data_IF_309481093179
#
_entry.id   IF_309481093179
#
_cell.length_a   1.000
_cell.length_b   1.000
_cell.length_c   1.000
_cell.angle_alpha   90.00
_cell.angle_beta   90.00
_cell.angle_gamma   90.00
#
_symmetry.space_group_name_H-M   'P 1'
#
loop_
_entity.id
_entity.type
_entity.pdbx_description
1 polymer ?
#
# COMPACT_ATOMS: atom_id res chain seq x y z
N UNK A 1 -15.43 -21.65 5.90
CA UNK A 1 -15.55 -20.39 5.68
C UNK A 1 -15.21 -19.21 5.24
N UNK A 2 -15.65 -18.72 4.42
CA UNK A 2 -15.11 -17.85 3.57
C UNK A 2 -14.35 -16.30 4.51
N UNK A 3 -12.98 -16.32 4.84
CA UNK A 3 -12.71 -15.15 5.36
C UNK A 3 -11.49 -14.47 4.65
N UNK A 4 -11.53 -13.22 5.11
CA UNK A 4 -10.34 -12.06 4.66
C UNK A 4 -8.67 -12.88 5.67
N UNK A 5 -8.07 -12.33 5.70
CA UNK A 5 -6.50 -12.44 6.27
C UNK A 5 -5.73 -11.67 6.53
N UNK A 6 -5.36 -11.96 8.01
CA UNK A 6 -4.29 -10.60 8.08
C UNK A 6 -2.71 -11.12 8.09
N UNK A 7 -2.50 -12.52 7.65
CA UNK A 7 -1.44 -13.42 7.00
C UNK A 7 -0.73 -12.45 6.16
N UNK A 8 0.80 -12.67 6.49
CA UNK A 8 1.76 -11.82 5.64
C UNK A 8 1.74 -10.66 5.55
N UNK A 9 1.32 -9.97 6.42
CA UNK A 9 1.38 -8.48 6.73
C UNK A 9 2.65 -7.99 6.48
N UNK A 10 3.17 -7.10 5.73
CA UNK A 10 4.64 -6.64 5.49
C UNK A 10 4.32 -5.49 5.14
N UNK A 11 3.65 -4.41 5.08
CA UNK A 11 3.55 -3.08 4.66
C UNK A 11 2.54 -2.02 5.48
N UNK A 12 2.89 -0.84 5.63
CA UNK A 12 2.13 0.23 6.25
C UNK A 12 1.99 1.20 5.41
N UNK A 13 1.17 1.54 4.56
CA UNK A 13 0.84 2.62 3.40
C UNK A 13 0.20 3.95 4.43
N UNK A 14 1.14 4.81 3.82
CA UNK A 14 0.73 5.91 4.79
C UNK A 14 0.26 7.22 3.46
N UNK A 15 -0.44 7.99 3.87
CA UNK A 15 -0.81 8.80 2.67
C UNK A 15 -0.23 10.32 3.03
N UNK A 16 0.18 11.07 2.07
CA UNK A 16 1.26 12.36 2.45
C UNK A 16 1.18 13.35 1.44
N UNK A 17 0.69 14.75 2.04
CA UNK A 17 1.05 15.88 1.32
C UNK A 17 2.13 16.09 0.25
N UNK A 18 3.27 16.08 0.41
CA UNK A 18 4.87 15.99 0.08
C UNK A 18 5.47 15.00 0.60
N UNK A 19 6.13 14.37 -0.29
CA UNK A 19 6.69 12.83 -0.37
C UNK A 19 8.59 13.45 0.43
N UNK A 20 8.79 14.39 -0.24
CA UNK A 20 10.18 14.76 0.19
C UNK A 20 10.16 15.58 1.99
N UNK A 21 9.06 15.94 1.97
CA UNK A 21 9.02 16.59 3.47
C UNK A 21 8.73 15.60 4.44
N UNK A 22 7.64 14.74 3.90
CA UNK A 22 7.13 13.22 4.88
C UNK A 22 8.52 12.46 4.99
N UNK A 23 9.47 12.41 4.67
CA UNK A 23 10.47 11.44 4.28
C UNK A 23 11.14 11.75 5.28
N UNK A 24 12.04 13.12 4.74
CA UNK A 24 12.34 13.98 6.23
C UNK A 24 11.77 13.89 7.18
N UNK A 25 10.77 14.13 7.30
CA UNK A 25 10.26 13.96 8.94
C UNK A 25 10.23 12.33 9.49
N UNK A 26 10.04 11.25 8.71
CA UNK A 26 10.22 9.76 9.19
C UNK A 26 11.57 9.94 9.66
N UNK A 27 12.80 10.09 8.87
CA UNK A 27 13.85 10.44 9.09
C UNK A 27 14.61 10.86 10.65
N UNK A 28 13.63 11.99 10.72
CA UNK A 28 14.55 12.45 12.21
C UNK A 28 13.49 11.89 13.18
N UNK A 29 12.43 11.36 12.78
CA UNK A 29 11.48 10.69 14.17
C UNK A 29 11.63 9.05 14.55
N UNK A 30 12.41 8.23 13.56
CA UNK A 30 12.54 7.36 13.39
C UNK A 30 13.16 6.50 12.56
N UNK A 31 14.84 7.09 12.23
CA UNK A 31 15.76 6.97 11.77
C UNK A 31 15.64 6.21 10.62
N UNK A 32 14.69 6.63 9.40
CA UNK A 32 14.91 5.84 8.50
C UNK A 32 15.42 6.42 7.47
N UNK A 33 17.09 6.07 7.20
CA UNK A 33 17.49 7.14 6.39
C UNK A 33 17.23 7.07 5.08
N UNK A 34 16.90 6.08 4.71
CA UNK A 34 16.81 5.83 2.78
C UNK A 34 15.77 5.31 2.42
N UNK A 35 15.48 5.97 1.35
CA UNK A 35 13.52 5.39 0.56
C UNK A 35 13.98 4.79 -0.34
N UNK A 36 13.69 3.84 -1.22
CA UNK A 36 13.41 3.86 -2.43
C UNK A 36 12.36 4.97 -3.30
N UNK A 37 12.39 5.72 -3.95
CA UNK A 37 11.35 6.79 -4.40
C UNK A 37 11.07 6.38 -6.21
N UNK A 38 9.69 6.19 -6.13
CA UNK A 38 9.08 5.81 -7.47
C UNK A 38 8.23 6.97 -7.82
N UNK A 39 8.54 7.98 -8.95
CA UNK A 39 7.56 8.89 -9.40
C UNK A 39 6.62 8.00 -10.43
N UNK A 40 5.43 7.44 -10.58
CA UNK A 40 4.48 6.73 -11.42
C UNK A 40 3.93 8.07 -11.99
N UNK A 41 3.35 9.00 -11.98
CA UNK A 41 2.74 10.32 -12.58
C UNK A 41 3.14 11.36 -11.92
N UNK A 42 2.91 12.16 -12.53
CA UNK A 42 2.61 13.58 -11.77
C UNK A 42 1.72 13.95 -10.84
N UNK A 43 0.88 13.02 -10.63
CA UNK A 43 -0.57 12.74 -9.32
C UNK A 43 -0.02 11.84 -8.86
N UNK A 44 1.03 10.86 -8.29
CA UNK A 44 1.45 9.68 -8.18
C UNK A 44 2.70 9.35 -7.64
N UNK A 45 3.52 9.69 -6.60
CA UNK A 45 4.71 8.75 -6.27
C UNK A 45 4.44 8.17 -4.94
N UNK A 46 5.58 7.42 -4.71
CA UNK A 46 5.58 6.66 -3.61
C UNK A 46 6.97 6.26 -3.67
N UNK A 47 7.33 6.64 -1.99
CA UNK A 47 8.66 6.50 -0.97
C UNK A 47 8.54 4.86 -0.43
N UNK A 48 9.30 4.22 -0.52
CA UNK A 48 9.48 3.01 -0.08
C UNK A 48 10.66 2.78 0.82
N UNK A 49 10.33 2.05 2.04
CA UNK A 49 11.83 1.52 2.99
C UNK A 49 11.37 0.33 4.01
N UNK A 50 12.27 -0.21 3.96
CA UNK A 50 12.15 -1.98 4.83
C UNK A 50 12.83 -1.12 6.25
N UNK A 51 11.90 -1.41 7.34
CA UNK A 51 12.39 -0.83 8.82
C UNK A 51 12.37 -2.74 9.51
N UNK A 52 13.02 -3.13 9.93
CA UNK A 52 13.07 -4.46 10.22
C UNK A 52 12.17 -5.28 9.39
N UNK A 53 11.16 -5.68 9.76
CA UNK A 53 10.29 -7.14 8.41
C UNK A 53 9.76 -6.02 8.10
N UNK A 54 9.09 -5.27 8.11
CA UNK A 54 7.76 -4.37 7.33
C UNK A 54 8.14 -3.11 7.09
N UNK A 55 7.65 -2.82 5.50
CA UNK A 55 7.57 -1.78 4.94
C UNK A 55 6.92 -0.45 5.34
N UNK A 56 7.54 0.61 5.46
CA UNK A 56 6.83 1.70 5.30
C UNK A 56 6.49 2.01 3.99
N UNK A 57 5.57 2.67 3.44
CA UNK A 57 5.21 2.99 2.10
C UNK A 57 4.53 4.56 2.32
N UNK A 58 5.12 5.69 1.81
CA UNK A 58 4.75 7.09 1.91
C UNK A 58 4.13 7.27 0.39
N UNK A 59 2.76 7.65 0.72
CA UNK A 59 2.00 8.15 -1.27
C UNK A 59 1.81 9.33 -1.07
N UNK A 60 2.26 10.25 -2.36
CA UNK A 60 1.96 11.30 -2.51
C UNK A 60 0.47 11.11 -3.54
N UNK A 61 -0.17 11.70 -3.19
CA UNK A 61 -1.37 11.60 -4.29
C UNK A 61 -1.74 12.91 -5.34
N UNK A 62 -2.16 13.12 -6.06
CA UNK A 62 -2.93 14.56 -6.50
C UNK A 62 -3.78 14.69 -7.18
N UNK A 63 -4.98 15.09 -7.58
CA UNK A 63 -6.15 15.47 -8.22
C UNK A 63 -6.74 14.34 -9.18
N UNK A 64 -5.84 13.42 -9.87
CA UNK A 64 -6.56 12.93 -11.06
C UNK A 64 -5.52 10.90 -10.11
N UNK A 65 -5.28 11.70 -8.81
CA UNK A 65 -4.88 9.75 -8.12
C UNK A 65 -5.93 9.28 -8.04
N UNK A 66 -5.75 8.34 -7.38
CA UNK A 66 -7.16 6.80 -6.81
C UNK A 66 -7.78 7.89 -5.73
N UNK A 67 -8.93 7.59 -6.20
CA UNK A 67 -10.14 8.48 -5.07
C UNK A 67 -10.06 8.19 -3.77
N UNK A 68 -9.85 7.04 -3.48
CA UNK A 68 -10.06 6.37 -1.97
C UNK A 68 -8.43 7.28 -1.03
N UNK A 69 -7.37 7.28 -2.11
CA UNK A 69 -6.39 8.24 -1.27
C UNK A 69 -6.85 9.58 -0.80
N UNK A 70 -7.97 10.53 -1.58
CA UNK A 70 -8.02 12.11 -1.65
C UNK A 70 -8.60 11.96 0.05
N UNK A 71 -9.10 11.24 0.68
CA UNK A 71 -9.84 11.36 2.05
C UNK A 71 -8.33 11.86 3.21
N UNK A 72 -7.27 10.98 2.96
CA UNK A 72 -6.28 10.80 3.77
C UNK A 72 -5.15 11.83 3.36
N UNK A 73 -5.35 12.51 2.26
CA UNK A 73 -4.47 13.80 2.01
C UNK A 73 -4.47 14.44 3.15
N UNK A 74 -3.15 14.52 4.15
CA UNK A 74 -3.40 15.96 5.13
C UNK A 74 -3.30 16.98 4.82
N UNK A 75 -3.85 17.74 6.14
CA UNK A 75 -3.37 19.39 5.41
C UNK A 75 -2.26 19.56 5.65
N UNK A 76 -1.41 19.43 7.03
CA UNK A 76 0.13 19.26 7.16
C UNK A 76 1.22 18.80 6.14
N UNK A 77 2.26 19.08 5.53
CA UNK A 77 3.12 18.73 4.25
C UNK A 77 3.97 17.53 4.96
N UNK A 78 4.04 17.88 6.50
CA UNK A 78 5.05 16.81 6.84
C UNK A 78 4.03 15.57 7.98
N UNK A 79 2.93 15.66 8.08
CA UNK A 79 2.01 14.74 8.50
C UNK A 79 1.80 13.44 7.22
N UNK A 80 1.79 12.43 8.03
CA UNK A 80 1.52 11.31 7.01
C UNK A 80 -0.14 10.64 7.58
N UNK A 81 -0.85 10.46 6.91
CA UNK A 81 -2.03 9.73 7.21
C UNK A 81 -1.67 8.31 7.24
N UNK A 82 -1.98 7.68 7.77
CA UNK A 82 -2.40 6.37 8.03
C UNK A 82 -3.27 5.72 7.37
N UNK A 83 -3.21 4.94 6.31
CA UNK A 83 -4.59 4.13 5.04
C UNK A 83 -4.96 2.59 5.01
N UNK A 84 -3.89 1.98 4.79
CA UNK A 84 -3.97 0.73 4.67
C UNK A 84 -2.80 -0.18 5.11
N UNK A 85 -3.08 -1.13 5.63
CA UNK A 85 -2.14 -2.72 5.82
C UNK A 85 -1.93 -3.15 4.25
N UNK A 86 -0.60 -3.60 4.30
CA UNK A 86 -0.79 -4.55 2.86
C UNK A 86 -0.21 -6.37 3.23
N UNK A 87 -1.30 -6.91 2.50
CA UNK A 87 -0.66 -8.44 2.66
C UNK A 87 -0.10 -9.04 1.58
N UNK A 88 0.66 -9.66 1.65
CA UNK A 88 1.42 -11.10 0.33
C UNK A 88 0.23 -11.94 0.15
N UNK A 89 -0.32 -11.68 -0.96
CA UNK A 89 -0.96 -13.37 -1.79
C UNK A 89 0.66 -14.17 -2.41
N UNK A 90 0.05 -15.29 -1.95
CA UNK A 90 1.23 -15.89 -2.62
C UNK A 90 0.85 -16.75 -4.03
N UNK A 91 -0.11 -16.91 -4.14
CA UNK A 91 -1.23 -17.91 -6.10
C UNK A 91 -2.38 -17.01 -5.99
N UNK A 92 -2.98 -17.41 -7.07
CA UNK A 92 -3.91 -16.64 -7.87
C UNK A 92 -4.82 -17.47 -7.06
N UNK A 93 -5.05 -18.45 -6.57
CA UNK A 93 -6.09 -19.44 -6.37
C UNK A 93 -6.19 -18.88 -4.46
N UNK A 94 -5.58 -18.00 -3.75
CA UNK A 94 -5.30 -17.18 -2.72
C UNK A 94 -6.46 -16.42 -2.74
N UNK A 95 -5.40 -15.07 -4.19
CA UNK A 95 -6.25 -14.40 -4.44
C UNK A 95 -7.55 -14.33 -5.09
N UNK A 96 -7.88 -15.20 -5.73
CA UNK A 96 -9.22 -15.38 -6.18
C UNK A 96 -10.33 -15.42 -4.89
N UNK A 97 -9.85 -16.74 -4.08
CA UNK A 97 -10.33 -16.88 -2.66
C UNK A 97 -10.58 -15.52 -2.19
N UNK A 98 -9.70 -14.15 -1.96
CA UNK A 98 -9.95 -13.28 -1.04
C UNK A 98 -11.06 -12.08 -1.75
N UNK A 99 -10.68 -12.13 -2.94
CA UNK A 99 -11.91 -11.62 -3.91
C UNK A 99 -13.42 -12.48 -3.83
N UNK A 100 -13.50 -12.99 -3.60
CA UNK A 100 -14.78 -14.18 -3.36
C UNK A 100 -15.05 -13.93 -1.91
N UNK A 101 -13.97 -13.70 -0.44
CA UNK A 101 -14.61 -13.66 0.70
C UNK A 101 -14.93 -12.35 0.93
N UNK A 102 -14.13 -11.06 0.10
CA UNK A 102 -15.11 -9.56 0.10
C UNK A 102 -16.60 -9.84 -0.09
N UNK A 103 -16.82 -10.15 -1.19
CA UNK A 103 -17.64 -9.85 -1.99
C UNK A 103 -19.12 -10.75 -0.90
N UNK A 104 -18.80 -12.17 -0.73
CA UNK A 104 -19.46 -12.25 0.25
C UNK A 104 -19.56 -12.48 1.46
N UNK A 105 -18.82 -11.47 2.36
CA UNK A 105 -18.30 -10.89 3.60
C UNK A 105 -20.07 -9.39 3.25
N UNK A 106 -19.64 -8.73 2.06
CA UNK A 106 -20.81 -7.74 1.87
C UNK A 106 -19.80 -6.63 2.19
N UNK A 107 -18.51 -6.27 2.01
CA UNK A 107 -17.20 -5.36 2.19
C UNK A 107 -17.27 -4.57 0.08
N UNK A 108 -17.38 -2.98 0.25
CA UNK A 108 -16.33 -2.92 -0.56
C UNK A 108 -15.04 -3.42 -0.98
N UNK A 109 -15.22 -3.26 -2.25
CA UNK A 109 -13.13 -3.62 -2.54
C UNK A 109 -13.17 -3.48 -4.34
N UNK A 110 -12.10 -2.92 -4.69
CA UNK A 110 -11.91 -2.66 -5.58
C UNK A 110 -10.26 -3.83 -6.33
N UNK A 111 -10.30 -3.76 -7.57
CA UNK A 111 -9.44 -5.27 -7.96
C UNK A 111 -8.36 -4.03 -9.09
N UNK A 112 -7.27 -4.08 -9.26
CA UNK A 112 -6.73 -3.72 -9.98
C UNK A 112 -5.18 -4.87 -10.68
N UNK A 113 -4.79 -4.68 -12.06
CA UNK A 113 -4.03 -5.88 -12.48
C UNK A 113 -3.18 -4.77 -13.40
N UNK A 114 -1.77 -4.42 -12.95
CA UNK A 114 -1.31 -3.75 -13.47
C UNK A 114 0.47 -4.30 -14.47
N UNK A 115 1.19 -4.13 -15.67
CA UNK A 115 2.68 -4.48 -15.79
C UNK A 115 2.48 -5.98 -16.53
N UNK A 116 1.23 -6.10 -17.81
CA UNK A 116 0.63 -7.14 -18.38
C UNK A 116 0.56 -8.22 -17.17
N UNK A 117 -0.27 -7.67 -16.47
CA UNK A 117 -0.84 -8.76 -15.52
C UNK A 117 0.16 -9.45 -14.17
N UNK A 118 1.49 -8.79 -14.06
CA UNK A 118 2.30 -9.45 -13.11
C UNK A 118 2.02 -8.77 -11.76
N UNK A 119 1.58 -7.77 -11.75
CA UNK A 119 1.01 -6.88 -10.18
C UNK A 119 -0.65 -7.21 -10.12
N UNK A 120 -1.42 -7.76 -9.00
CA UNK A 120 -2.44 -7.59 -8.99
C UNK A 120 -2.67 -7.47 -7.60
N UNK A 121 -3.36 -6.27 -7.53
CA UNK A 121 -3.87 -5.58 -6.06
C UNK A 121 -5.74 -5.29 -5.69
N UNK A 122 -5.80 -5.78 -4.67
CA UNK A 122 -7.24 -5.63 -4.21
C UNK A 122 -7.21 -4.47 -2.96
N UNK A 123 -7.55 -3.59 -2.47
CA UNK A 123 -8.07 -2.90 -1.73
C UNK A 123 -9.78 -3.06 -1.13
N UNK A 124 -9.79 -3.59 0.45
CA UNK A 124 -10.55 -4.07 0.86
C UNK A 124 -11.29 -2.87 1.60
N UNK A 125 -12.47 -1.74 2.12
CA UNK A 125 -12.51 -0.99 2.52
C UNK A 125 -13.26 -1.78 4.04
N UNK A 126 -12.21 -1.76 4.79
CA UNK A 126 -12.34 -2.07 5.98
C UNK A 126 -12.08 -1.12 7.43
N UNK A 127 -12.67 -0.01 6.63
CA UNK A 127 -12.44 1.15 7.85
C UNK A 127 -13.06 1.40 9.09
N UNK A 128 -15.07 0.67 8.33
CA UNK A 128 -15.44 1.04 9.98
C UNK A 128 -15.28 -0.42 10.90
N UNK A 129 -14.78 -1.69 10.47
CA UNK A 129 -14.24 -2.66 10.91
C UNK A 129 -13.01 -2.26 11.88
N UNK A 130 -11.86 -2.13 11.19
CA UNK A 130 -10.39 -1.91 11.54
C UNK A 130 -9.76 -0.50 11.58
N UNK A 131 -10.50 0.63 11.19
CA UNK A 131 -9.96 1.95 11.00
C UNK A 131 -9.10 2.08 9.53
N UNK A 132 -8.96 1.02 8.83
CA UNK A 132 -8.06 1.14 7.53
C UNK A 132 -8.65 0.34 6.74
N UNK A 133 -7.80 0.49 5.09
CA UNK A 133 -8.43 -0.12 4.53
C UNK A 133 -7.14 -1.21 4.29
N UNK A 134 -7.49 -2.58 3.85
CA UNK A 134 -6.41 -3.61 3.62
C UNK A 134 -6.21 -3.82 2.11
N UNK A 135 -4.97 -3.94 1.88
CA UNK A 135 -4.10 -3.96 0.26
C UNK A 135 -4.01 -5.44 0.13
N UNK A 136 -4.76 -6.36 -0.92
CA UNK A 136 -3.96 -7.69 -1.23
C UNK A 136 -3.07 -7.61 -2.38
N UNK A 137 -1.71 -8.01 -2.39
CA UNK A 137 -0.63 -7.94 -3.14
C UNK A 137 -0.15 -9.32 -3.66
N UNK A 138 -0.47 -9.92 -4.97
CA UNK A 138 -0.22 -10.95 -5.48
C UNK A 138 0.70 -10.65 -6.43
N UNK A 139 1.50 -10.86 -6.86
CA UNK A 139 2.89 -10.56 -7.78
C UNK A 139 3.48 -11.74 -8.44
N UNK A 140 3.83 -11.64 -9.19
CA UNK A 140 4.15 -13.29 -10.10
C UNK A 140 5.29 -12.50 -11.35
N UNK A 141 5.74 -13.40 -12.08
CA UNK A 141 6.81 -13.03 -13.24
C UNK A 141 7.49 -12.03 -12.97
N UNK A 142 7.83 -11.16 -13.24
CA UNK A 142 9.04 -10.19 -13.40
C UNK A 142 8.70 -9.23 -12.13
N UNK A 143 7.67 -8.95 -11.84
CA UNK A 143 7.34 -8.10 -10.41
C UNK A 143 7.29 -9.09 -8.66
N UNK A 144 8.05 -10.11 -9.18
CA UNK A 144 7.91 -11.12 -8.12
C UNK A 144 9.72 -10.23 -7.49
N UNK A 145 10.53 -9.49 -8.03
CA UNK A 145 11.68 -8.94 -7.05
C UNK A 145 11.14 -7.32 -7.37
N UNK A 146 9.98 -6.86 -7.54
CA UNK A 146 9.54 -5.47 -6.96
C UNK A 146 9.95 -4.79 -5.94
N UNK A 147 10.16 -5.39 -4.77
CA UNK A 147 10.75 -4.76 -3.85
C UNK A 147 12.06 -4.70 -3.35
N UNK A 148 12.82 -5.72 -3.92
CA UNK A 148 14.40 -6.51 -4.40
C UNK A 148 15.14 -5.23 -4.02
N UNK A 149 14.86 -3.99 -4.17
CA UNK A 149 16.27 -2.99 -4.50
C UNK A 149 15.21 -1.74 -3.17
N UNK A 150 14.64 -1.98 -2.75
CA UNK A 150 13.92 -1.46 -1.33
C UNK A 150 14.86 -1.40 -0.07
N UNK A 151 15.27 -0.27 0.05
CA UNK A 151 16.47 -0.06 1.33
C UNK A 151 16.02 -0.70 3.02
N UNK A 152 16.71 -1.32 2.98
CA UNK A 152 16.84 -1.54 4.61
C UNK A 152 17.24 -0.73 5.23
N UNK A 153 16.53 -0.63 6.50
CA UNK A 153 16.85 0.44 7.27
C UNK A 153 17.37 0.10 8.96
#
# INVERSE_FOLDING_TARGET
MQTLTFANMYQLGYIVRDLDLAAERFRQLFGIERFRVLRHSPDLATAHAWVGDVMVELIETGPTGPAYFNGYVPDDPRQANFHHHAYRVHDATEFERLIAAAGNLGFDYETTSAKDGDLNVMFVDLRETTGAYAEYVFLKGAMLSYYDDVPRN
#
